data_IF_039985939099
#
_entry.id   IF_039985939099
#
_cell.length_a   1.000
_cell.length_b   1.000
_cell.length_c   1.000
_cell.angle_alpha   90.00
_cell.angle_beta   90.00
_cell.angle_gamma   90.00
#
_symmetry.space_group_name_H-M   'P 1'
#
loop_
_entity.id
_entity.type
_entity.pdbx_description
1 polymer ?
#
# COMPACT_ATOMS: atom_id res chain seq x y z
N UNK A 1 4.66 -61.90 -0.01
CA UNK A 1 4.42 -60.39 1.30
C UNK A 1 5.94 -59.49 0.10
N UNK A 2 5.19 -58.23 -0.40
CA UNK A 2 6.28 -57.14 -0.54
C UNK A 2 5.21 -55.99 -0.60
N UNK A 3 6.77 -55.59 0.50
CA UNK A 3 6.23 -53.79 1.39
C UNK A 3 7.09 -52.71 0.05
N UNK A 4 6.70 -51.47 -0.27
CA UNK A 4 7.18 -50.48 -0.60
C UNK A 4 6.26 -49.92 -0.76
N UNK A 5 5.39 -49.07 -0.17
CA UNK A 5 6.00 -47.41 0.56
C UNK A 5 6.18 -46.52 -0.71
N UNK A 6 5.82 -45.60 -1.23
CA UNK A 6 5.91 -44.14 -2.14
C UNK A 6 5.22 -44.40 -2.79
N UNK A 7 4.27 -42.86 -3.33
CA UNK A 7 4.74 -41.52 -2.76
C UNK A 7 3.73 -40.53 -2.85
N UNK A 8 3.06 -39.53 -1.52
CA UNK A 8 1.81 -39.16 -2.02
C UNK A 8 2.27 -38.56 -3.11
N UNK A 9 1.04 -38.20 -3.88
CA UNK A 9 0.34 -37.21 -5.43
C UNK A 9 -0.25 -36.21 -4.05
N UNK A 10 0.58 -35.33 -3.08
CA UNK A 10 -0.28 -34.07 -3.31
C UNK A 10 -0.21 -33.10 -4.58
N UNK A 11 -0.85 -33.60 -5.73
CA UNK A 11 -1.06 -32.27 -6.82
C UNK A 11 -1.70 -31.46 -5.66
N UNK A 12 -0.07 -30.31 -6.14
CA UNK A 12 -0.38 -29.11 -5.56
C UNK A 12 -1.56 -28.45 -5.91
N UNK A 13 -2.45 -28.38 -4.90
CA UNK A 13 -2.99 -26.80 -4.78
C UNK A 13 -2.23 -25.30 -5.40
N UNK A 14 -2.19 -25.10 -6.49
CA UNK A 14 -1.22 -23.74 -6.61
C UNK A 14 -2.00 -22.90 -5.64
N UNK A 15 -1.70 -22.08 -4.83
CA UNK A 15 -1.36 -21.78 -4.29
C UNK A 15 -2.18 -20.21 -4.46
N UNK A 16 -3.21 -19.61 -4.71
CA UNK A 16 -3.75 -18.58 -4.76
C UNK A 16 -2.62 -17.76 -4.55
N UNK A 17 -1.67 -16.67 -5.28
CA UNK A 17 -0.86 -15.45 -4.85
C UNK A 17 -1.91 -14.59 -4.07
N UNK A 18 -1.18 -14.48 -2.84
CA UNK A 18 -2.14 -13.47 -2.17
C UNK A 18 -1.40 -12.11 -2.82
N UNK A 19 -1.66 -11.22 -3.20
CA UNK A 19 -1.68 -10.05 -3.58
C UNK A 19 -2.87 -9.64 -3.09
N UNK A 20 -2.53 -8.18 -2.86
CA UNK A 20 -3.44 -7.48 -1.76
C UNK A 20 -3.31 -6.05 -3.17
N UNK A 21 -4.55 -5.51 -2.96
CA UNK A 21 -4.22 -3.68 -3.97
C UNK A 21 -3.63 -2.66 -2.44
N UNK A 22 -3.45 -1.81 -2.42
CA UNK A 22 -2.93 -1.16 -1.79
C UNK A 22 -3.20 0.67 -2.29
N UNK A 23 -3.97 1.68 -1.91
CA UNK A 23 -3.69 3.10 -2.55
C UNK A 23 -3.11 3.60 -1.27
N UNK A 24 -2.40 5.19 -1.64
CA UNK A 24 -1.44 5.81 -0.57
C UNK A 24 -1.97 6.89 -1.23
N UNK A 25 -2.84 7.77 -0.91
CA UNK A 25 -3.10 9.09 -0.95
C UNK A 25 -2.64 9.96 0.23
N UNK A 26 -1.82 11.21 -0.11
CA UNK A 26 -0.48 12.01 0.06
C UNK A 26 -1.33 13.70 -0.09
N UNK A 27 -1.63 14.22 0.91
CA UNK A 27 -1.84 15.97 0.78
C UNK A 27 -0.84 16.58 1.65
N UNK A 28 -0.11 16.76 0.86
CA UNK A 28 1.39 17.50 1.73
C UNK A 28 1.40 19.00 1.59
N UNK A 29 1.28 19.72 2.12
CA UNK A 29 1.25 21.26 2.52
C UNK A 29 2.42 21.73 2.02
N UNK A 30 2.53 23.01 1.01
CA UNK A 30 3.43 23.85 0.41
C UNK A 30 4.35 22.79 -0.52
N UNK A 31 3.95 21.85 -1.33
CA UNK A 31 4.43 21.12 -1.91
C UNK A 31 5.69 21.73 -2.50
N UNK A 32 5.36 22.73 -3.22
CA UNK A 32 6.09 23.49 -4.32
C UNK A 32 7.58 24.25 -3.60
N UNK A 33 7.72 24.46 -2.15
CA UNK A 33 8.58 24.30 -1.16
C UNK A 33 9.39 23.56 -0.27
N UNK A 34 8.87 22.16 -1.12
CA UNK A 34 9.26 20.74 -0.24
C UNK A 34 9.55 19.81 -1.35
N UNK A 35 9.78 20.35 -2.60
CA UNK A 35 10.06 19.44 -3.54
C UNK A 35 10.90 18.10 -3.40
N UNK A 36 11.97 18.22 -2.93
CA UNK A 36 13.01 17.37 -2.42
C UNK A 36 12.46 16.20 -1.25
N UNK A 37 11.35 16.66 -0.62
CA UNK A 37 10.77 15.93 0.10
C UNK A 37 9.70 15.07 -0.19
N UNK A 38 9.04 15.67 -1.30
CA UNK A 38 8.16 15.19 -2.46
C UNK A 38 8.31 13.75 -2.87
N UNK A 39 9.35 14.71 -3.70
CA UNK A 39 10.16 13.34 -4.96
C UNK A 39 10.96 11.83 -3.60
N UNK A 40 11.42 12.27 -2.70
CA UNK A 40 11.90 11.16 -1.88
C UNK A 40 10.09 10.48 -1.57
N UNK A 41 9.22 10.63 -1.01
CA UNK A 41 8.08 10.08 -0.99
C UNK A 41 7.66 9.17 -1.97
N UNK A 42 7.50 10.33 -3.13
CA UNK A 42 7.41 9.28 -4.63
C UNK A 42 8.41 8.11 -4.90
N UNK A 43 9.80 8.18 -4.24
CA UNK A 43 10.84 7.34 -4.43
C UNK A 43 10.14 5.80 -3.81
N UNK A 44 9.60 6.67 -2.35
CA UNK A 44 9.55 5.31 -1.30
C UNK A 44 7.83 4.36 -1.98
N UNK A 45 7.17 5.38 -1.89
CA UNK A 45 6.10 4.63 -3.01
C UNK A 45 6.48 3.71 -4.47
N UNK A 46 7.26 4.00 -5.40
CA UNK A 46 7.61 3.17 -6.32
C UNK A 46 8.28 1.92 -6.18
N UNK A 47 9.25 2.14 -4.97
CA UNK A 47 9.61 0.88 -4.40
C UNK A 47 8.91 -0.46 -3.95
N UNK A 48 7.05 0.46 -3.36
CA UNK A 48 6.63 -0.11 -2.86
C UNK A 48 5.65 -0.93 -3.60
N UNK A 49 5.85 -0.95 -4.88
CA UNK A 49 5.13 -0.93 -6.44
C UNK A 49 3.87 -0.33 -6.39
N UNK A 50 4.32 1.24 -5.89
CA UNK A 50 2.88 1.62 -6.34
C UNK A 50 3.14 2.72 -7.24
N UNK A 51 2.47 2.99 -8.22
CA UNK A 51 2.39 3.92 -9.38
C UNK A 51 1.71 5.38 -9.53
N UNK A 52 2.25 6.40 -9.56
CA UNK A 52 1.44 7.90 -9.55
C UNK A 52 0.40 8.09 -10.27
N UNK A 53 -1.02 8.09 -10.18
CA UNK A 53 -2.36 8.64 -10.58
C UNK A 53 -1.93 10.12 -10.92
N UNK A 54 -2.41 10.22 -12.44
CA UNK A 54 -2.32 11.86 -12.63
C UNK A 54 -3.80 12.23 -11.95
N UNK A 55 -3.62 12.98 -10.74
CA UNK A 55 -4.83 13.65 -10.03
C UNK A 55 -4.53 14.84 -9.50
N UNK A 56 -5.53 15.40 -8.84
CA UNK A 56 -5.42 16.85 -8.49
C UNK A 56 -4.81 16.15 -7.28
N UNK A 57 -5.28 15.29 -6.37
CA UNK A 57 -4.32 14.80 -5.01
C UNK A 57 -3.31 13.98 -5.38
N UNK A 58 -2.14 13.47 -4.38
CA UNK A 58 -1.13 12.39 -4.93
C UNK A 58 -1.12 11.40 -4.56
N UNK A 59 -1.65 10.92 -5.41
CA UNK A 59 -2.49 9.41 -5.39
C UNK A 59 -1.44 8.21 -6.20
N UNK A 60 -1.17 7.40 -4.90
CA UNK A 60 -0.42 5.99 -5.56
C UNK A 60 -1.25 5.03 -5.52
N UNK A 61 -0.71 3.48 -6.49
CA UNK A 61 -1.96 2.80 -6.68
C UNK A 61 -0.46 1.28 -7.20
N UNK A 62 -0.97 0.35 -6.59
CA UNK A 62 -0.22 -0.83 -6.96
C UNK A 62 -0.95 -1.89 -6.21
N UNK A 63 -0.69 -3.25 -6.54
CA UNK A 63 -0.32 -4.49 -6.02
C UNK A 63 0.61 -4.78 -5.30
N UNK A 64 0.50 -5.17 -4.33
CA UNK A 64 2.16 -6.09 -3.53
C UNK A 64 1.56 -7.09 -2.79
N UNK A 65 2.65 -8.67 -2.62
CA UNK A 65 2.32 -9.98 -2.44
C UNK A 65 2.55 -9.80 -0.92
N UNK A 66 2.85 -8.81 -0.44
CA UNK A 66 2.34 -8.12 1.71
C UNK A 66 0.85 -8.52 1.89
N UNK A 67 1.23 -8.95 3.05
CA UNK A 67 -0.20 -8.86 3.72
C UNK A 67 -0.51 -7.35 4.72
N UNK A 68 -1.71 -6.83 4.87
CA UNK A 68 -2.16 -5.48 4.82
C UNK A 68 -0.71 -5.33 6.30
N UNK A 69 -0.34 -5.80 7.35
CA UNK A 69 0.33 -5.63 8.78
C UNK A 69 1.60 -5.49 7.57
N UNK A 70 2.15 -6.23 7.07
CA UNK A 70 3.69 -6.08 6.71
C UNK A 70 3.87 -4.45 6.08
N UNK A 71 2.51 -4.31 4.77
CA UNK A 71 2.62 -3.29 4.08
C UNK A 71 3.24 -2.20 4.94
N UNK A 72 1.91 -2.13 5.84
CA UNK A 72 1.81 -0.92 6.61
C UNK A 72 3.18 -0.78 7.43
N UNK A 73 3.91 -2.02 7.99
CA UNK A 73 4.69 -2.20 9.12
C UNK A 73 5.64 -1.13 8.17
N UNK A 74 6.41 -2.18 7.16
CA UNK A 74 7.13 -1.63 6.15
C UNK A 74 7.54 0.06 5.98
N UNK A 75 6.29 0.04 5.54
CA UNK A 75 6.21 1.59 4.89
C UNK A 75 6.36 2.94 5.62
N UNK A 76 5.77 2.43 7.06
CA UNK A 76 6.01 3.00 7.94
C UNK A 76 7.38 3.26 9.04
N UNK A 77 8.47 2.09 8.36
CA UNK A 77 9.99 2.29 8.41
C UNK A 77 10.86 3.08 7.63
N UNK A 78 10.55 2.77 6.59
CA UNK A 78 10.76 3.78 5.70
C UNK A 78 10.83 5.47 5.15
N UNK A 79 8.84 5.41 6.07
CA UNK A 79 8.46 7.10 6.28
C UNK A 79 8.84 7.33 7.77
N UNK A 80 9.75 6.58 8.72
CA UNK A 80 10.46 6.91 9.75
C UNK A 80 11.49 8.17 9.71
N UNK A 81 12.47 7.97 8.58
CA UNK A 81 13.38 8.59 8.10
C UNK A 81 13.27 9.82 7.71
N UNK A 82 12.02 10.44 7.45
CA UNK A 82 11.35 11.59 6.96
C UNK A 82 10.27 12.48 7.98
N UNK A 83 10.32 11.65 9.29
CA UNK A 83 9.30 12.32 10.00
C UNK A 83 9.44 13.50 10.66
N UNK A 84 11.30 14.04 10.67
CA UNK A 84 11.05 15.18 11.06
C UNK A 84 10.32 16.36 9.77
N UNK A 85 10.43 16.23 8.62
CA UNK A 85 10.33 16.96 7.74
C UNK A 85 8.54 16.95 7.26
N UNK A 86 7.72 16.04 7.99
CA UNK A 86 6.34 16.00 8.20
C UNK A 86 5.76 17.35 8.66
N UNK A 87 5.03 17.93 8.32
CA UNK A 87 4.03 19.11 9.01
C UNK A 87 3.53 18.21 9.76
N UNK A 88 2.24 19.37 10.54
CA UNK A 88 1.04 19.27 10.93
C UNK A 88 0.25 18.88 10.11
N UNK A 89 -0.04 19.57 8.98
CA UNK A 89 -1.15 19.56 8.21
C UNK A 89 -0.91 18.65 7.45
N UNK A 90 0.17 17.85 7.33
CA UNK A 90 0.40 17.06 6.68
C UNK A 90 -0.28 15.67 6.81
N UNK A 91 -1.07 14.93 5.58
CA UNK A 91 -1.48 13.88 5.79
C UNK A 91 -1.58 12.64 4.75
N UNK A 92 -1.48 11.59 5.12
CA UNK A 92 -1.35 10.47 4.23
C UNK A 92 -2.09 9.10 4.50
N UNK A 93 -3.00 9.03 3.83
CA UNK A 93 -4.39 7.91 3.73
C UNK A 93 -3.70 6.35 2.94
N UNK A 94 -3.93 5.45 3.96
CA UNK A 94 -3.30 4.09 3.30
C UNK A 94 -4.80 3.18 2.88
N UNK A 95 -5.27 3.04 2.00
CA UNK A 95 -6.38 2.43 1.78
C UNK A 95 -6.22 0.74 1.01
N UNK A 96 -6.43 0.27 1.65
CA UNK A 96 -6.28 -1.99 1.39
C UNK A 96 -7.50 -2.39 0.89
N UNK A 97 -7.31 -3.03 0.09
CA UNK A 97 -8.41 -4.13 -0.49
C UNK A 97 -7.59 -5.78 -0.87
N UNK A 98 -8.56 -6.50 -0.47
CA UNK A 98 -8.08 -7.96 -1.34
C UNK A 98 -8.35 -8.05 -2.04
N UNK A 99 -7.57 -9.10 -3.20
CA UNK A 99 -8.15 -9.21 -4.62
C UNK A 99 -9.19 -9.74 -5.05
N UNK A 100 -9.82 -10.24 -3.86
CA UNK A 100 -10.95 -11.10 -4.36
C UNK A 100 -12.31 -10.09 -4.39
N UNK A 101 -11.67 -8.84 -3.51
CA UNK A 101 -12.63 -7.79 -4.23
C UNK A 101 -12.78 -6.65 -5.18
N UNK A 102 -11.59 -6.75 -5.98
CA UNK A 102 -11.27 -5.80 -7.21
C UNK A 102 -10.90 -6.10 -8.13
N UNK A 103 -10.83 -7.82 -8.21
CA UNK A 103 -10.89 -7.97 -10.30
C UNK A 103 -11.90 -6.58 -11.02
N UNK A 104 -12.38 -6.37 -10.68
CA UNK A 104 -13.04 -5.05 -11.84
C UNK A 104 -13.23 -3.53 -11.31
N UNK A 105 -12.27 -2.84 -12.18
CA UNK A 105 -11.88 -2.09 -12.54
C UNK A 105 -11.49 -0.76 -11.36
N UNK A 106 -9.82 -0.26 -11.22
CA UNK A 106 -9.12 0.02 -10.39
C UNK A 106 -9.59 1.79 -10.28
N UNK A 107 -9.75 2.19 -11.84
CA UNK A 107 -10.78 2.91 -12.43
C UNK A 107 -12.28 3.31 -11.76
N UNK A 108 -12.78 2.53 -11.44
CA UNK A 108 -14.03 2.41 -10.35
C UNK A 108 -13.94 2.54 -9.01
N UNK A 109 -12.56 2.42 -8.30
CA UNK A 109 -12.51 2.82 -6.56
C UNK A 109 -12.86 4.08 -6.23
N UNK A 110 -13.94 4.24 -5.43
CA UNK A 110 -14.02 5.22 -5.41
C UNK A 110 -13.62 5.66 -3.70
N UNK A 111 -12.56 6.39 -3.87
CA UNK A 111 -11.94 7.07 -2.58
C UNK A 111 -12.66 7.74 -1.51
N UNK A 112 -12.89 6.39 -0.22
CA UNK A 112 -13.47 6.59 0.94
C UNK A 112 -13.17 8.29 1.52
N UNK A 113 -14.37 8.92 1.93
CA UNK A 113 -13.90 9.90 3.07
C UNK A 113 -12.85 9.74 3.69
N UNK A 114 -12.24 10.74 4.78
CA UNK A 114 -11.66 10.76 5.82
C UNK A 114 -12.25 10.09 6.49
N UNK A 115 -12.02 9.67 7.54
CA UNK A 115 -12.92 8.55 8.84
C UNK A 115 -13.57 7.26 8.36
N UNK A 116 -13.61 7.40 7.20
CA UNK A 116 -14.05 5.76 6.81
C UNK A 116 -13.93 4.28 7.35
N UNK A 117 -14.11 3.26 7.43
CA UNK A 117 -14.23 2.15 7.77
C UNK A 117 -12.63 1.33 7.25
N UNK A 118 -11.29 0.92 7.78
CA UNK A 118 -10.37 0.38 6.63
C UNK A 118 -9.27 1.67 6.33
N UNK A 119 -9.56 2.86 6.82
CA UNK A 119 -8.48 4.07 6.48
C UNK A 119 -7.68 3.71 7.36
N UNK A 120 -6.41 3.79 7.36
CA UNK A 120 -5.19 3.80 8.10
C UNK A 120 -4.08 5.11 7.93
N UNK A 121 -3.84 6.17 8.89
CA UNK A 121 -3.26 7.63 8.65
C UNK A 121 -1.94 7.31 9.25
N UNK A 122 -0.66 7.59 8.09
CA UNK A 122 0.48 8.19 8.74
C UNK A 122 -0.13 8.84 9.42
N UNK A 123 0.77 9.35 10.82
CA UNK A 123 0.39 10.15 12.03
C UNK A 123 -0.60 10.34 12.48
N UNK A 124 -0.74 9.76 13.29
CA UNK A 124 -1.79 10.47 14.53
C UNK A 124 -1.08 10.81 15.34
N UNK A 125 -0.54 12.04 15.37
CA UNK A 125 -0.47 13.36 16.60
C UNK A 125 -1.03 13.37 17.69
N UNK A 126 -1.15 12.83 18.88
CA UNK A 126 -1.80 13.65 19.66
C UNK A 126 -1.19 14.76 20.33
#
# INVERSE_FOLDING_TARGET
MKKNVEKEVLKGKTKASFMSTFIVMCDFVEKEQRESFVQCIEKIMFEFNLERQKSNVMTFFGKNNLTKQEYIKNLYHELAEFDEYFQIQDSMIIYYYRNDELDKDIDSVEIKPRGSKGLVYYRLLY
#
